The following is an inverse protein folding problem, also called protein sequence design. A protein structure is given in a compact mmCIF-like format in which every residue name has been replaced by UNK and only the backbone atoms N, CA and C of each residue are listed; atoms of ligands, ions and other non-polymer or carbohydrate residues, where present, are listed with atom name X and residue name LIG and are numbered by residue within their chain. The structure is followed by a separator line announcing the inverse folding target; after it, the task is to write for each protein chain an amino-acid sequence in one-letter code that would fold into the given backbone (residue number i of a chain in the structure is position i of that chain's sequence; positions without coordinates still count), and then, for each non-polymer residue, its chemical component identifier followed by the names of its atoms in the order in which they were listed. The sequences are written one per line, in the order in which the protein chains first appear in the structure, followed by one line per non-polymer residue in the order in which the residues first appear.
data_IF_150206642961
#
_entry.id   IF_150206642961
#
_cell.length_a   1.000
_cell.length_b   1.000
_cell.length_c   1.000
_cell.angle_alpha   90.00
_cell.angle_beta   90.00
_cell.angle_gamma   90.00
#
_symmetry.space_group_name_H-M   'P 1'
#
loop_
_entity.id
_entity.type
_entity.pdbx_description
1 polymer ?
#
# COMPACT_ATOMS: atom_id res chain seq x y z
N UNK A 1 -18.09 -20.17 -9.14
CA UNK A 1 -16.60 -20.60 -8.66
C UNK A 1 -16.19 -19.71 -7.15
N UNK A 2 -16.13 -20.46 -6.46
CA UNK A 2 -15.96 -19.41 -5.19
C UNK A 2 -14.39 -19.43 -5.43
N UNK A 3 -13.63 -18.35 -5.57
CA UNK A 3 -12.45 -17.57 -5.58
C UNK A 3 -12.13 -17.82 -4.17
N UNK A 4 -11.21 -19.33 -4.18
CA UNK A 4 -10.44 -19.74 -3.18
C UNK A 4 -9.32 -18.20 -2.91
N UNK A 5 -9.49 -17.32 -1.97
CA UNK A 5 -8.55 -16.22 -1.75
C UNK A 5 -7.19 -16.78 -1.19
N UNK A 6 -6.19 -17.20 -2.36
CA UNK A 6 -4.91 -17.29 -1.76
C UNK A 6 -4.88 -16.69 -1.04
N UNK A 7 -3.97 -17.32 0.39
CA UNK A 7 -3.35 -16.12 1.55
C UNK A 7 -2.38 -15.98 0.66
N UNK A 8 -2.07 -14.25 1.12
CA UNK A 8 -0.97 -13.54 0.26
C UNK A 8 0.40 -13.07 1.13
N UNK A 9 1.48 -13.68 0.46
CA UNK A 9 2.76 -13.68 1.55
C UNK A 9 3.23 -12.36 1.47
N UNK A 10 3.41 -11.72 2.76
CA UNK A 10 4.20 -10.30 2.89
C UNK A 10 5.31 -10.44 3.56
N UNK A 11 6.56 -10.03 2.88
CA UNK A 11 7.79 -9.65 2.88
C UNK A 11 7.96 -8.50 4.06
N UNK A 12 7.90 -8.75 5.25
CA UNK A 12 8.46 -7.82 6.66
C UNK A 12 10.40 -7.23 6.45
N UNK A 13 10.48 -6.10 5.82
CA UNK A 13 11.53 -5.45 5.66
C UNK A 13 11.21 -4.61 6.91
N UNK A 14 11.65 -4.80 7.93
CA UNK A 14 11.89 -4.12 9.54
C UNK A 14 12.84 -3.57 9.70
N UNK A 15 13.46 -2.65 10.49
CA UNK A 15 14.02 -2.30 11.40
C UNK A 15 13.79 -1.94 13.08
N UNK A 16 13.51 -2.93 14.10
CA UNK A 16 13.80 -3.00 15.53
C UNK A 16 11.86 -3.15 16.16
N UNK A 17 11.64 -3.99 14.95
CA UNK A 17 10.11 -4.04 14.81
C UNK A 17 9.95 -5.19 16.21
N UNK A 18 10.60 -5.99 16.45
CA UNK A 18 10.57 -6.58 17.89
C UNK A 18 10.50 -5.95 19.26
N UNK A 19 11.71 -5.38 19.08
CA UNK A 19 12.20 -4.70 20.23
C UNK A 19 11.15 -3.57 20.77
N UNK A 20 10.28 -2.88 19.63
CA UNK A 20 8.90 -1.80 19.80
C UNK A 20 8.11 -2.34 19.96
N UNK A 21 7.81 -3.86 20.08
CA UNK A 21 6.88 -4.57 20.62
C UNK A 21 5.74 -4.69 19.13
N UNK A 22 6.00 -3.53 18.16
CA UNK A 22 4.90 -3.72 16.99
C UNK A 22 5.12 -5.08 16.20
N UNK A 23 6.25 -5.44 16.05
CA UNK A 23 5.92 -7.01 14.96
C UNK A 23 4.66 -7.61 15.17
N UNK A 24 4.61 -8.28 16.41
CA UNK A 24 3.04 -8.47 16.64
C UNK A 24 1.45 -7.99 16.20
N UNK A 25 1.39 -6.34 16.01
CA UNK A 25 0.46 -5.78 15.83
C UNK A 25 0.80 -5.76 14.38
N UNK A 26 1.74 -5.93 13.27
CA UNK A 26 1.62 -6.25 11.99
C UNK A 26 1.54 -7.48 11.66
N UNK A 27 1.58 -8.71 12.18
CA UNK A 27 1.48 -9.85 12.00
C UNK A 27 0.04 -9.93 12.15
N UNK A 28 -0.54 -9.30 13.36
CA UNK A 28 -2.34 -9.83 13.81
C UNK A 28 -3.32 -8.54 12.30
N UNK A 29 -2.36 -7.01 11.93
CA UNK A 29 -2.97 -7.09 10.99
C UNK A 29 -2.99 -7.54 9.46
N UNK A 30 -1.71 -8.05 9.24
CA UNK A 30 -1.69 -9.07 8.48
C UNK A 30 -2.43 -10.67 8.36
N UNK A 31 -3.22 -11.10 9.48
CA UNK A 31 -3.90 -12.12 9.66
C UNK A 31 -5.52 -11.59 9.64
N UNK A 32 -5.91 -10.64 9.87
CA UNK A 32 -6.98 -9.79 9.67
C UNK A 32 -7.45 -9.63 7.91
N UNK A 33 -6.40 -10.13 7.04
CA UNK A 33 -6.43 -9.89 5.71
C UNK A 33 -6.53 -10.89 5.19
N UNK A 34 -6.04 -12.08 6.04
CA UNK A 34 -6.08 -13.18 4.93
C UNK A 34 -4.40 -13.29 4.39
N UNK A 35 -3.56 -12.40 4.75
CA UNK A 35 -1.63 -12.49 4.84
C UNK A 35 -0.90 -13.15 5.80
N UNK A 36 -0.22 -13.55 5.33
CA UNK A 36 1.17 -14.82 6.61
C UNK A 36 2.26 -13.42 6.11
N UNK A 37 2.86 -12.82 7.07
CA UNK A 37 4.50 -12.29 7.19
C UNK A 37 5.29 -13.18 7.24
N UNK A 38 6.79 -13.05 6.07
CA UNK A 38 7.56 -14.09 5.76
C UNK A 38 8.48 -13.29 5.98
N UNK A 39 9.83 -13.47 6.58
CA UNK A 39 10.95 -12.89 6.54
C UNK A 39 11.77 -13.57 5.56
N UNK A 40 12.59 -12.48 4.59
CA UNK A 40 13.25 -13.28 3.85
C UNK A 40 14.48 -13.63 4.19
N UNK A 41 14.68 -14.13 3.58
CA UNK A 41 16.62 -15.46 4.49
C UNK A 41 17.44 -14.80 3.44
N UNK A 42 18.56 -14.15 4.19
CA UNK A 42 19.63 -13.51 3.45
C UNK A 42 20.96 -14.62 3.73
N UNK A 43 21.78 -14.19 2.38
CA UNK A 43 23.52 -14.58 2.16
C UNK A 43 24.19 -13.98 3.58
N UNK A 44 25.27 -14.16 3.73
CA UNK A 44 25.93 -13.31 4.63
C UNK A 44 26.92 -12.28 3.79
N UNK A 45 27.32 -13.10 2.43
CA UNK A 45 27.78 -11.93 1.55
C UNK A 45 27.10 -11.16 1.06
N UNK A 46 25.51 -11.32 1.04
CA UNK A 46 24.53 -10.11 0.99
C UNK A 46 24.60 -8.49 1.89
N UNK A 47 24.94 -9.31 3.16
CA UNK A 47 24.54 -8.19 4.37
C UNK A 47 26.00 -7.93 4.15
N UNK A 48 27.32 -7.97 4.21
CA UNK A 48 28.44 -7.18 3.99
C UNK A 48 28.90 -6.49 2.76
N UNK A 49 27.85 -6.68 1.52
CA UNK A 49 28.21 -6.17 -0.15
C UNK A 49 26.92 -4.90 -0.12
N UNK A 50 25.88 -5.11 0.40
CA UNK A 50 24.64 -4.53 0.57
C UNK A 50 24.72 -2.60 0.47
N UNK A 51 25.73 -2.34 1.41
CA UNK A 51 26.02 -1.27 1.23
C UNK A 51 26.16 -0.39 -0.25
N UNK A 52 27.44 -1.12 -0.75
CA UNK A 52 27.64 -0.93 -2.20
C UNK A 52 26.68 -0.96 -3.11
N UNK A 53 26.23 -1.63 -2.87
CA UNK A 53 24.64 -2.01 -4.07
C UNK A 53 23.52 -1.07 -3.78
N UNK A 54 23.15 -0.18 -2.54
CA UNK A 54 22.86 0.60 -2.30
C UNK A 54 23.13 1.55 -2.47
N UNK A 55 24.09 1.64 -2.63
CA UNK A 55 25.09 2.85 -2.44
C UNK A 55 25.01 3.92 -1.23
N UNK A 56 24.69 3.49 -0.01
CA UNK A 56 24.37 3.38 1.31
C UNK A 56 24.81 3.09 2.30
N UNK A 57 25.50 3.45 3.39
CA UNK A 57 26.45 3.19 4.35
C UNK A 57 25.38 3.26 5.22
N UNK A 58 25.12 2.37 5.96
CA UNK A 58 24.79 2.47 7.56
C UNK A 58 25.54 2.22 8.67
N UNK A 59 25.20 2.77 10.20
CA UNK A 59 25.66 2.25 11.47
C UNK A 59 25.05 0.97 11.58
N UNK A 60 23.86 1.17 11.55
CA UNK A 60 22.97 0.13 12.43
C UNK A 60 22.77 -1.53 11.36
N UNK A 61 23.57 -2.38 12.18
CA UNK A 61 23.56 -4.00 11.32
C UNK A 61 21.66 -4.14 11.54
N UNK A 62 21.01 -4.09 11.80
CA UNK A 62 19.65 -4.56 11.72
C UNK A 62 18.96 -3.73 9.77
N UNK A 63 19.48 -2.41 9.94
CA UNK A 63 19.30 -1.32 9.21
C UNK A 63 20.45 -2.11 7.61
N UNK A 64 21.31 -3.04 7.80
CA UNK A 64 22.25 -3.54 6.68
C UNK A 64 21.32 -4.96 6.19
N UNK A 65 20.72 -5.54 7.24
CA UNK A 65 20.05 -7.02 7.55
C UNK A 65 18.55 -6.64 6.49
N UNK A 66 18.12 -5.35 6.57
CA UNK A 66 16.83 -4.76 6.29
C UNK A 66 17.03 -4.97 4.85
N UNK A 67 18.25 -4.08 4.02
CA UNK A 67 18.41 -4.01 2.62
C UNK A 67 18.70 -5.32 2.31
N UNK A 68 19.88 -6.32 2.73
CA UNK A 68 19.82 -7.31 2.07
C UNK A 68 18.75 -8.00 2.15
N UNK A 69 17.94 -8.44 3.16
CA UNK A 69 16.38 -8.73 2.51
C UNK A 69 15.76 -8.10 1.55
N UNK A 70 15.58 -7.31 1.07
CA UNK A 70 15.57 -6.53 0.19
C UNK A 70 16.20 -6.97 -0.91
N UNK A 71 16.92 -7.06 -1.22
CA UNK A 71 17.61 -8.29 -2.10
C UNK A 71 17.66 -9.18 -2.38
N UNK A 72 17.23 -10.03 -1.25
CA UNK A 72 16.79 -11.01 -1.76
C UNK A 72 15.27 -11.60 -2.17
N UNK A 73 14.45 -10.67 -2.09
CA UNK A 73 13.05 -10.34 -2.29
C UNK A 73 13.26 -10.10 -3.98
N UNK A 74 13.82 -9.50 -4.49
CA UNK A 74 14.26 -8.44 -5.50
C UNK A 74 14.84 -10.17 -6.42
N UNK A 75 15.93 -10.61 -6.04
CA UNK A 75 16.14 -11.42 -6.40
C UNK A 75 15.49 -12.79 -6.78
N UNK A 76 14.40 -13.08 -6.25
CA UNK A 76 13.38 -13.84 -6.39
C UNK A 76 13.70 -15.29 -5.26
N UNK A 77 14.97 -15.09 -4.44
CA UNK A 77 15.25 -15.89 -3.87
C UNK A 77 14.12 -16.04 -2.63
N UNK A 78 13.38 -15.31 -2.17
CA UNK A 78 12.24 -15.54 -1.33
C UNK A 78 11.08 -15.27 -2.17
N UNK A 79 9.91 -15.94 -2.53
CA UNK A 79 8.90 -15.79 -3.01
C UNK A 79 7.69 -14.87 -2.24
N UNK A 80 7.94 -14.20 -2.68
CA UNK A 80 6.32 -13.11 -1.91
C UNK A 80 5.43 -12.39 -2.73
N UNK A 81 4.19 -12.19 -2.37
CA UNK A 81 3.14 -11.77 -3.29
C UNK A 81 3.01 -9.77 -3.12
N UNK A 82 3.83 -9.48 -2.07
CA UNK A 82 3.87 -7.68 -1.75
C UNK A 82 4.96 -7.51 -0.71
N UNK A 83 5.66 -6.42 -0.26
CA UNK A 83 6.67 -6.19 0.65
C UNK A 83 5.70 -5.04 1.28
N UNK A 84 5.89 -4.89 3.02
CA UNK A 84 5.51 -4.30 3.92
C UNK A 84 7.06 -3.60 4.83
N UNK A 85 7.67 -2.40 4.14
CA UNK A 85 8.79 -2.26 4.67
C UNK A 85 8.35 -0.76 5.98
N UNK A 86 9.02 -1.30 7.23
CA UNK A 86 8.65 -0.66 8.61
C UNK A 86 9.90 -0.22 9.43
N UNK A 87 9.64 1.05 9.68
CA UNK A 87 11.25 1.83 10.62
C UNK A 87 10.17 2.55 11.78
N UNK A 88 11.05 2.62 13.03
CA UNK A 88 10.60 4.12 13.80
C UNK A 88 10.58 5.06 12.87
N UNK A 89 9.88 5.69 13.87
CA UNK A 89 10.00 7.40 13.34
C UNK A 89 10.84 8.06 13.66
N UNK A 90 11.70 7.56 15.04
CA UNK A 90 12.81 8.41 16.00
C UNK A 90 14.08 8.34 14.57
N UNK A 91 14.09 7.23 13.94
CA UNK A 91 16.13 6.72 13.34
C UNK A 91 16.13 7.54 12.01
N UNK A 92 16.86 8.97 12.26
CA UNK A 92 16.67 9.46 10.46
C UNK A 92 17.60 8.81 9.65
N UNK A 93 18.12 7.33 10.14
CA UNK A 93 18.71 6.50 9.34
C UNK A 93 18.16 5.69 8.54
N UNK A 94 17.09 5.41 9.60
CA UNK A 94 16.20 4.25 8.91
C UNK A 94 15.32 4.99 8.41
N UNK A 95 15.28 6.32 7.87
CA UNK A 95 13.98 7.11 7.33
C UNK A 95 14.44 6.64 6.03
N UNK A 96 15.93 7.44 6.05
CA UNK A 96 16.52 7.04 4.70
C UNK A 96 16.60 6.25 3.91
N UNK A 97 17.05 5.32 4.84
CA UNK A 97 16.91 3.50 4.22
C UNK A 97 15.52 2.79 4.03
N UNK A 98 14.25 3.33 4.73
CA UNK A 98 12.72 3.20 3.97
C UNK A 98 12.58 3.76 2.96
N UNK A 99 13.35 4.49 2.78
CA UNK A 99 13.27 5.02 1.63
C UNK A 99 13.91 4.82 0.34
N UNK A 100 15.52 4.24 0.40
CA UNK A 100 15.87 3.70 -0.33
C UNK A 100 15.50 2.45 -1.08
N UNK A 101 14.98 1.09 0.08
CA UNK A 101 14.76 0.14 0.06
C UNK A 101 13.11 -0.13 -0.89
N UNK A 102 12.17 1.09 -0.49
CA UNK A 102 10.68 1.39 -1.09
C UNK A 102 11.62 1.35 -2.70
N UNK A 103 12.41 2.40 -2.56
CA UNK A 103 12.92 2.88 -4.17
C UNK A 103 13.38 1.54 -5.31
N UNK A 104 14.42 1.24 -4.50
CA UNK A 104 15.43 -0.24 -4.83
C UNK A 104 14.02 -1.19 -5.42
N UNK A 105 12.79 -1.78 -4.58
CA UNK A 105 12.04 -2.49 -4.37
C UNK A 105 11.43 -2.00 -5.76
N UNK A 106 10.82 -1.25 -6.21
CA UNK A 106 10.00 -0.18 -7.12
C UNK A 106 10.94 -0.32 -8.17
N UNK A 107 12.15 -0.10 -8.46
CA UNK A 107 12.92 0.03 -9.48
C UNK A 107 13.30 -1.35 -10.20
N UNK A 108 13.80 -2.46 -9.32
CA UNK A 108 14.27 -3.87 -9.78
C UNK A 108 13.03 -4.60 -9.67
N UNK A 109 11.43 -4.38 -9.53
CA UNK A 109 10.24 -5.51 -8.89
C UNK A 109 8.98 -5.01 -9.26
N UNK A 110 8.34 -5.55 -10.14
CA UNK A 110 6.83 -5.55 -9.93
C UNK A 110 6.35 -5.88 -9.01
N UNK A 111 6.68 -6.22 -7.63
CA UNK A 111 6.31 -6.32 -6.58
C UNK A 111 5.43 -5.32 -5.50
N UNK A 112 4.28 -5.00 -5.38
CA UNK A 112 3.68 -3.99 -4.36
C UNK A 112 4.42 -3.84 -2.85
N UNK A 113 4.71 -2.60 -2.74
CA UNK A 113 5.29 -1.78 -1.45
C UNK A 113 4.58 -0.95 -0.51
N UNK A 114 4.72 -1.30 0.36
CA UNK A 114 3.98 -0.11 1.21
C UNK A 114 4.93 0.02 1.87
N UNK A 115 5.44 1.55 2.81
CA UNK A 115 6.51 2.26 3.94
C UNK A 115 5.24 2.26 4.53
N UNK A 116 5.93 2.23 6.13
CA UNK A 116 5.38 2.29 7.02
C UNK A 116 6.42 2.86 8.02
N UNK A 117 5.90 4.17 8.82
CA UNK A 117 6.81 5.00 10.49
C UNK A 117 6.21 4.44 11.25
N UNK A 118 6.75 3.82 11.77
CA UNK A 118 6.07 3.30 13.01
C UNK A 118 6.23 3.85 14.58
N UNK A 119 5.63 4.06 15.80
CA UNK A 119 5.86 4.47 16.86
C UNK A 119 5.83 3.44 17.97
N UNK A 120 5.84 3.34 19.23
CA UNK A 120 6.08 2.17 20.15
C UNK A 120 4.25 1.82 20.48
N UNK A 121 3.50 2.98 19.86
CA UNK A 121 2.13 3.05 20.16
C UNK A 121 1.40 2.59 19.04
N UNK A 122 1.74 1.97 17.92
CA UNK A 122 1.31 1.72 16.87
C UNK A 122 0.55 0.03 16.85
N UNK A 123 -0.69 0.42 16.67
CA UNK A 123 -1.78 -0.77 17.13
C UNK A 123 -1.99 -1.74 15.31
N UNK A 124 -2.40 -2.61 15.52
CA UNK A 124 -2.96 -3.47 14.36
C UNK A 124 -3.80 -2.87 13.62
N UNK A 125 -5.04 -2.18 14.47
CA UNK A 125 -5.80 -1.34 13.35
C UNK A 125 -5.23 0.43 12.85
N UNK A 126 -4.51 0.49 13.36
CA UNK A 126 -4.00 1.71 12.60
C UNK A 126 -3.26 1.03 11.21
N UNK A 127 -2.48 -0.07 11.28
CA UNK A 127 -1.93 -0.91 10.61
C UNK A 127 -2.85 -1.44 9.32
N UNK A 128 -4.40 -1.68 9.50
CA UNK A 128 -4.80 -2.65 9.17
C UNK A 128 -5.54 -2.02 7.71
N UNK A 129 -5.58 -0.28 7.55
CA UNK A 129 -5.90 0.16 5.92
C UNK A 129 -4.42 -0.06 5.41
N UNK A 130 -3.51 -0.36 5.57
CA UNK A 130 -2.23 -0.03 4.89
C UNK A 130 -2.39 -1.93 4.57
N UNK A 131 -2.70 -2.70 5.56
CA UNK A 131 -2.46 -4.17 5.08
C UNK A 131 -3.38 -4.41 3.84
N UNK A 132 -4.77 -3.77 4.33
CA UNK A 132 -5.67 -4.23 3.10
C UNK A 132 -5.43 -3.20 1.62
N UNK A 133 -4.99 -2.38 1.99
CA UNK A 133 -4.33 -1.89 0.79
C UNK A 133 -3.38 -3.21 -0.31
N UNK A 134 -2.18 -3.11 0.55
CA UNK A 134 -1.05 -3.76 0.18
C UNK A 134 -1.79 -5.39 -0.14
N UNK A 135 -2.28 -5.65 0.24
CA UNK A 135 -3.31 -7.03 -0.08
C UNK A 135 -4.32 -7.08 -1.03
N UNK A 136 -5.26 -6.44 -1.22
CA UNK A 136 -6.06 -5.80 -2.46
C UNK A 136 -4.64 -5.30 -4.00
N UNK A 137 -3.75 -4.95 -3.10
CA UNK A 137 -3.03 -4.51 -4.73
C UNK A 137 -2.14 -5.79 -5.43
N UNK A 138 -1.99 -6.93 -4.06
CA UNK A 138 -1.36 -8.10 -4.59
C UNK A 138 -2.38 -9.35 -4.78
N UNK A 139 -3.58 -9.23 -4.85
CA UNK A 139 -4.11 -10.10 -5.46
C UNK A 139 -4.99 -9.01 -7.15
N UNK A 140 -4.91 -7.71 -6.94
CA UNK A 140 -6.00 -7.76 -8.09
C UNK A 140 -4.60 -7.01 -9.56
N UNK A 141 -3.55 -7.06 -8.91
CA UNK A 141 -2.07 -7.22 -9.75
C UNK A 141 -2.47 -6.85 -11.38
N UNK A 142 -3.11 -8.00 -11.66
CA UNK A 142 -3.68 -8.14 -13.30
C UNK A 142 -4.94 -6.76 -13.59
N UNK A 143 -5.53 -7.09 -12.78
CA UNK A 143 -6.64 -5.74 -12.68
C UNK A 143 -6.28 -4.09 -13.17
N UNK A 144 -5.27 -3.89 -12.28
CA UNK A 144 -4.11 -2.75 -12.40
C UNK A 144 -3.20 -2.97 -12.74
N UNK A 145 -3.10 -3.97 -14.05
CA UNK A 145 -1.85 -3.92 -15.10
C UNK A 145 -2.76 -3.20 -15.99
N UNK A 146 -4.36 -3.47 -16.36
CA UNK A 146 -4.66 -1.79 -17.00
C UNK A 146 -4.16 -0.37 -17.11
N UNK A 147 -3.70 -0.38 -18.08
CA UNK A 147 -2.49 1.19 -18.19
C UNK A 147 -3.49 2.27 -18.81
N UNK A 148 -4.88 1.92 -19.61
CA UNK A 148 -6.01 2.89 -19.92
C UNK A 148 -7.27 2.77 -19.30
N UNK A 149 -8.08 3.38 -19.21
CA UNK A 149 -9.10 3.56 -18.53
C UNK A 149 -10.54 3.80 -19.78
N UNK A 150 -11.49 3.00 -19.64
CA UNK A 150 -12.35 2.73 -21.06
C UNK A 150 -13.55 2.97 -20.78
N UNK A 151 -14.18 4.00 -21.61
CA UNK A 151 -15.58 3.85 -21.04
C UNK A 151 -16.09 5.14 -20.29
N UNK A 152 -16.97 5.43 -19.79
CA UNK A 152 -17.59 6.37 -18.51
C UNK A 152 -17.92 5.86 -17.39
N UNK A 153 -16.34 6.09 -16.74
CA UNK A 153 -16.66 5.63 -15.00
C UNK A 153 -16.45 6.46 -14.12
N UNK A 154 -16.71 6.28 -12.85
CA UNK A 154 -16.48 7.04 -11.17
C UNK A 154 -16.02 6.41 -10.27
N UNK A 155 -15.22 6.86 -9.47
CA UNK A 155 -14.39 6.53 -8.52
C UNK A 155 -14.53 7.69 -7.76
N UNK A 156 -14.81 7.23 -6.36
CA UNK A 156 -14.94 7.83 -5.39
C UNK A 156 -13.75 7.86 -4.20
N UNK A 157 -12.74 8.58 -3.08
CA UNK A 157 -11.99 8.48 -2.37
C UNK A 157 -12.44 9.03 -1.16
N UNK A 158 -12.91 8.37 -0.05
CA UNK A 158 -13.71 8.72 0.99
C UNK A 158 -12.48 8.69 1.88
N UNK A 159 -11.91 10.24 2.41
CA UNK A 159 -10.46 9.77 3.34
C UNK A 159 -11.49 10.75 4.63
N UNK A 160 -10.40 10.53 5.56
CA UNK A 160 -11.02 11.26 7.05
C UNK A 160 -11.02 12.66 6.93
N UNK A 161 -10.79 13.30 6.17
CA UNK A 161 -10.48 14.79 6.40
C UNK A 161 -11.51 15.19 4.97
N UNK A 162 -11.29 14.58 4.03
CA UNK A 162 -11.72 15.14 2.41
C UNK A 162 -12.30 13.55 1.49
N UNK A 163 -13.20 14.14 1.19
CA UNK A 163 -13.74 13.09 0.06
C UNK A 163 -13.56 13.59 -1.18
N UNK A 164 -13.30 13.07 -2.30
CA UNK A 164 -13.10 13.60 -3.45
C UNK A 164 -13.88 12.20 -4.46
N UNK A 165 -14.19 12.87 -5.44
CA UNK A 165 -14.89 12.28 -6.69
C UNK A 165 -13.85 12.71 -7.94
N UNK A 166 -13.66 11.60 -9.13
CA UNK A 166 -13.85 11.86 -10.10
C UNK A 166 -14.39 11.40 -11.38
N UNK A 167 -15.01 11.83 -12.39
CA UNK A 167 -15.25 10.94 -13.45
C UNK A 167 -14.54 10.97 -14.40
N UNK A 168 -14.13 9.64 -14.92
CA UNK A 168 -13.05 9.68 -16.44
C UNK A 168 -13.86 8.64 -17.20
N UNK A 169 -13.58 9.41 -18.44
CA UNK A 169 -14.31 9.06 -20.24
C UNK A 169 -12.84 8.62 -21.09
N UNK A 170 -12.73 7.46 -21.27
CA UNK A 170 -11.52 7.20 -21.91
C UNK A 170 -10.34 7.43 -21.65
N UNK A 171 -9.83 7.07 -20.20
CA UNK A 171 -8.43 8.03 -19.81
C UNK A 171 -8.38 9.46 -19.27
N UNK A 172 -9.42 10.01 -19.90
CA UNK A 172 -9.09 11.50 -19.28
C UNK A 172 -10.98 11.76 -18.59
N UNK A 173 -10.26 12.50 -17.41
CA UNK A 173 -11.01 13.44 -15.95
C UNK A 173 -11.93 13.96 -16.51
N UNK A 174 -13.04 13.98 -17.18
CA UNK A 174 -14.34 14.61 -17.32
C UNK A 174 -15.19 15.05 -16.10
N UNK A 175 -14.54 15.37 -15.46
CA UNK A 175 -15.40 16.06 -13.46
C UNK A 175 -14.75 15.70 -12.99
N UNK A 176 -14.73 16.44 -11.89
CA UNK A 176 -14.22 15.93 -10.17
C UNK A 176 -15.08 16.69 -9.37
N UNK A 177 -15.02 16.22 -8.17
CA UNK A 177 -15.63 16.89 -6.93
C UNK A 177 -15.00 16.37 -6.00
N UNK A 178 -14.72 17.51 -4.87
CA UNK A 178 -13.60 17.85 -3.97
C UNK A 178 -14.65 18.51 -2.56
N UNK A 179 -14.66 18.28 -1.02
CA UNK A 179 -15.42 18.10 -0.14
C UNK A 179 -15.04 17.93 1.12
N UNK A 180 -14.59 18.69 2.33
CA UNK A 180 -14.40 18.03 3.54
C UNK A 180 -15.11 16.87 4.18
N UNK A 181 -14.41 15.89 4.52
CA UNK A 181 -15.56 14.49 5.38
C UNK A 181 -15.97 15.35 6.55
N UNK A 182 -17.89 15.21 6.34
CA UNK A 182 -17.93 15.34 7.93
C UNK A 182 -18.78 14.08 7.98
N UNK A 183 -19.68 13.55 6.64
CA UNK A 183 -20.17 12.47 7.03
C UNK A 183 -19.84 11.36 5.98
N UNK A 184 -19.43 10.29 6.27
CA UNK A 184 -19.09 9.53 4.94
C UNK A 184 -19.95 9.62 3.62
N UNK A 185 -21.37 9.48 4.33
CA UNK A 185 -22.09 8.65 3.40
C UNK A 185 -22.51 10.44 2.16
N UNK A 186 -22.87 11.09 2.85
CA UNK A 186 -23.45 12.44 2.75
C UNK A 186 -22.26 12.88 1.75
N UNK A 187 -20.93 13.30 2.57
CA UNK A 187 -19.84 13.41 1.72
C UNK A 187 -19.26 13.03 0.57
N UNK A 188 -19.32 11.49 0.33
CA UNK A 188 -19.29 11.00 -0.78
C UNK A 188 -20.11 11.05 -1.73
N UNK A 189 -21.62 11.28 -1.57
CA UNK A 189 -22.79 11.44 -2.65
C UNK A 189 -22.55 13.04 -3.33
N UNK A 190 -22.35 14.15 -2.04
CA UNK A 190 -21.97 15.41 -2.40
C UNK A 190 -20.92 15.77 -3.42
N UNK A 191 -19.69 14.90 -3.11
CA UNK A 191 -18.39 14.59 -3.90
C UNK A 191 -18.97 14.29 -5.41
N UNK A 192 -19.59 13.20 -5.43
CA UNK A 192 -20.27 12.51 -6.43
C UNK A 192 -20.76 13.04 -7.33
N UNK A 193 -22.01 13.75 -6.71
CA UNK A 193 -23.14 14.73 -7.69
C UNK A 193 -22.01 15.60 -8.31
N UNK A 194 -21.36 16.42 -7.58
CA UNK A 194 -20.29 17.42 -7.79
C UNK A 194 -19.44 17.12 -9.23
N UNK A 195 -18.96 15.99 -9.13
CA UNK A 195 -17.79 15.49 -10.52
C UNK A 195 -19.19 14.87 -11.42
N UNK A 196 -20.47 14.60 -11.44
CA UNK A 196 -21.34 14.58 -12.51
C UNK A 196 -22.20 15.28 -13.27
N UNK A 197 -22.18 16.87 -12.47
CA UNK A 197 -22.70 17.98 -12.80
C UNK A 197 -21.19 18.82 -13.16
N UNK A 198 -20.17 18.83 -13.13
CA UNK A 198 -19.25 19.28 -13.88
C UNK A 198 -18.77 17.83 -15.43
N UNK A 199 -18.71 17.26 -15.31
CA UNK A 199 -19.04 15.92 -16.51
C UNK A 199 -20.19 16.02 -16.85
N UNK A 200 -20.95 16.59 -16.79
CA UNK A 200 -22.16 16.64 -17.39
C UNK A 200 -22.92 15.61 -18.16
N UNK A 201 -23.06 14.53 -17.04
CA UNK A 201 -23.98 13.32 -16.83
C UNK A 201 -24.53 12.53 -15.86
N UNK A 202 -25.56 11.89 -16.13
CA UNK A 202 -26.35 11.37 -15.26
C UNK A 202 -25.40 10.23 -14.59
N UNK A 203 -26.14 9.80 -12.95
CA UNK A 203 -25.55 8.51 -12.71
C UNK A 203 -25.77 7.79 -13.38
N UNK A 204 -26.84 7.22 -13.89
CA UNK A 204 -27.10 6.18 -14.76
C UNK A 204 -26.34 5.94 -16.29
N UNK A 205 -25.26 6.77 -16.46
CA UNK A 205 -24.47 6.97 -17.60
C UNK A 205 -23.06 6.25 -16.87
N UNK A 206 -22.90 6.05 -15.88
CA UNK A 206 -21.14 5.28 -15.10
C UNK A 206 -21.74 4.06 -15.24
N UNK A 207 -20.56 3.21 -16.25
CA UNK A 207 -20.54 1.87 -16.36
C UNK A 207 -20.14 1.35 -15.30
N UNK A 208 -18.95 1.76 -14.33
CA UNK A 208 -18.30 1.48 -13.48
C UNK A 208 -18.31 2.61 -12.30
N UNK A 209 -18.87 2.41 -10.64
CA UNK A 209 -18.15 3.22 -9.80
C UNK A 209 -17.38 2.10 -9.05
N UNK A 210 -16.07 2.99 -8.66
CA UNK A 210 -15.13 2.28 -7.26
C UNK A 210 -14.96 3.32 -6.19
N UNK A 211 -14.54 2.61 -5.56
CA UNK A 211 -14.65 3.32 -3.91
C UNK A 211 -13.72 2.76 -3.32
N UNK A 212 -12.87 4.14 -2.74
CA UNK A 212 -11.58 3.76 -2.18
C UNK A 212 -11.59 4.71 -0.80
N UNK A 213 -10.23 4.30 0.03
CA UNK A 213 -10.44 5.42 1.51
C UNK A 213 -11.09 4.66 2.70
N UNK A 214 -10.59 5.08 4.02
CA UNK A 214 -11.57 4.36 4.63
C UNK A 214 -13.00 4.56 4.44
N UNK A 215 -13.33 5.25 4.08
CA UNK A 215 -15.09 5.07 4.29
C UNK A 215 -15.55 4.26 2.64
N UNK A 216 -15.32 3.82 2.11
CA UNK A 216 -15.39 2.83 1.65
C UNK A 216 -16.16 1.52 1.77
N UNK A 217 -15.87 1.02 3.08
CA UNK A 217 -17.00 -0.29 3.68
C UNK A 217 -18.34 0.76 4.14
N UNK A 218 -18.37 1.93 3.77
CA UNK A 218 -19.89 2.84 4.11
C UNK A 218 -20.43 3.32 2.79
N UNK A 219 -19.55 3.91 1.67
CA UNK A 219 -20.21 3.79 0.21
C UNK A 219 -19.69 2.82 -0.58
N UNK A 220 -19.20 1.65 -0.44
CA UNK A 220 -19.10 1.02 -1.86
C UNK A 220 -19.82 -0.50 -1.17
#
# INVERSE_FOLDING_TARGET
MTLQVSMVRIALLACGSEYSGIEKEIENAAKQVNAAIIFPEVAIEDVETIEEEFGLKVASPDLKLMMARAKSVVDGRTKVDAVFVATCFRCAEAAIVRGEVRRYIYEHSSIPVISYSFTERTTAGTLLTRMEALTTTARRKSLLAREAQTGLTAGIDSGSTTTKAVVMKDNRIVGFGWVPTTKVIESAESAYDKALEEAGVSRNDIEALGTTGYGRFLVG
#
